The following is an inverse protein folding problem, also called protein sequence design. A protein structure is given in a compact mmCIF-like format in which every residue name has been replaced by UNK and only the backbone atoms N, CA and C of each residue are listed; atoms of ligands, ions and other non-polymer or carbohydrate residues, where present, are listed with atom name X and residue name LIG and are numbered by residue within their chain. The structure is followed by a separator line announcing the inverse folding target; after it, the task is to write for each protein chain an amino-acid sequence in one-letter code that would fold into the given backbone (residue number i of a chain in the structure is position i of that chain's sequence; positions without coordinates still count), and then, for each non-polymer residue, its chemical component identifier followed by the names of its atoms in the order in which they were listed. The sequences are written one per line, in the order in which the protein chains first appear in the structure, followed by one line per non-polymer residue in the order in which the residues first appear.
data_IF_598938078569
#
_entry.id   IF_598938078569
#
_cell.length_a   1.000
_cell.length_b   1.000
_cell.length_c   1.000
_cell.angle_alpha   90.00
_cell.angle_beta   90.00
_cell.angle_gamma   90.00
#
_symmetry.space_group_name_H-M   'P 1'
#
loop_
_entity.id
_entity.type
_entity.pdbx_description
1 polymer ?
#
# COMPACT_ATOMS: atom_id res chain seq x y z
N UNK A 1 77.09 3.94 22.14
CA UNK A 1 76.44 2.24 21.65
C UNK A 1 75.51 3.15 20.96
N UNK A 2 75.29 3.57 19.75
CA UNK A 2 73.54 3.18 18.91
C UNK A 2 74.02 1.97 18.71
N UNK A 3 72.59 1.10 17.97
CA UNK A 3 71.74 1.37 16.72
C UNK A 3 70.26 1.73 17.27
N UNK A 4 69.28 1.77 16.54
CA UNK A 4 69.21 1.99 14.72
C UNK A 4 67.77 2.62 14.67
N UNK A 5 67.53 3.05 13.90
CA UNK A 5 66.03 3.78 13.60
C UNK A 5 65.21 2.54 13.17
N UNK A 6 64.17 2.58 13.24
CA UNK A 6 62.75 1.86 12.50
C UNK A 6 61.48 2.84 11.97
N UNK A 7 61.73 2.78 11.17
CA UNK A 7 60.45 3.83 10.64
C UNK A 7 59.49 2.70 9.73
N UNK A 8 57.90 2.59 10.95
CA UNK A 8 57.03 2.35 10.33
C UNK A 8 56.06 2.45 9.43
N UNK A 9 56.20 1.99 8.25
CA UNK A 9 55.76 2.54 7.08
C UNK A 9 54.73 2.28 7.04
N UNK A 10 53.44 3.21 6.68
CA UNK A 10 52.24 3.25 6.36
C UNK A 10 52.14 3.03 4.98
N UNK A 11 51.27 1.82 5.09
CA UNK A 11 50.78 1.16 4.11
C UNK A 11 49.23 1.44 3.56
N UNK A 12 49.69 2.63 2.35
CA UNK A 12 48.03 3.27 2.24
C UNK A 12 47.64 2.17 1.14
N UNK A 13 46.62 1.64 1.19
CA UNK A 13 45.56 0.36 0.49
C UNK A 13 45.11 0.80 -0.60
N UNK A 14 45.17 1.45 -1.77
CA UNK A 14 44.27 2.39 -2.62
C UNK A 14 43.41 1.28 -3.80
N UNK A 15 42.22 0.83 -3.34
CA UNK A 15 41.90 0.31 -4.22
C UNK A 15 40.80 0.55 -5.23
N UNK A 16 41.22 0.76 -6.39
CA UNK A 16 40.92 1.37 -7.67
C UNK A 16 40.34 0.25 -8.31
N UNK A 17 38.69 0.60 -7.89
CA UNK A 17 37.81 -0.23 -8.62
C UNK A 17 37.78 -0.31 -10.05
N UNK A 18 38.02 -0.54 -11.34
CA UNK A 18 38.23 -0.57 -12.61
C UNK A 18 36.74 -0.65 -13.05
N UNK A 19 36.30 0.26 -13.70
CA UNK A 19 35.12 0.82 -15.00
C UNK A 19 35.22 -0.19 -16.01
N UNK A 20 34.84 -1.77 -16.04
CA UNK A 20 34.50 -2.54 -16.91
C UNK A 20 33.43 -1.55 -17.97
N UNK A 21 33.93 -0.97 -19.30
CA UNK A 21 32.98 -0.63 -19.80
C UNK A 21 33.11 -2.17 -21.14
N UNK A 22 32.12 -2.67 -21.14
CA UNK A 22 31.02 -3.60 -22.18
C UNK A 22 30.32 -3.20 -23.33
N UNK A 23 31.04 -3.27 -24.63
CA UNK A 23 30.49 -2.22 -26.17
C UNK A 23 29.03 -2.77 -26.45
N UNK A 24 28.34 -1.89 -27.01
CA UNK A 24 27.34 -2.51 -27.45
C UNK A 24 27.28 -3.40 -28.50
N UNK A 25 26.62 -4.48 -28.36
CA UNK A 25 25.69 -5.08 -29.56
C UNK A 25 25.17 -6.25 -29.28
N UNK A 26 23.43 -6.56 -29.09
CA UNK A 26 22.61 -7.71 -29.08
C UNK A 26 21.57 -6.81 -29.22
N UNK A 27 20.88 -5.90 -30.29
CA UNK A 27 19.54 -5.80 -30.95
C UNK A 27 19.21 -6.92 -31.57
N UNK A 28 17.84 -8.13 -31.51
CA UNK A 28 17.30 -8.68 -31.38
C UNK A 28 16.33 -9.81 -31.21
N UNK A 29 15.59 -9.69 -31.20
CA UNK A 29 14.45 -10.51 -29.90
C UNK A 29 14.08 -9.90 -28.63
N UNK A 30 12.96 -8.74 -28.85
CA UNK A 30 12.13 -8.25 -28.05
C UNK A 30 10.35 -7.96 -28.38
N UNK A 31 9.60 -8.92 -28.19
CA UNK A 31 8.12 -8.35 -29.08
C UNK A 31 7.06 -7.67 -27.97
N UNK A 32 6.51 -7.02 -29.01
CA UNK A 32 5.96 -5.66 -28.50
C UNK A 32 4.90 -6.20 -28.26
N UNK A 33 5.19 -6.40 -26.62
CA UNK A 33 3.69 -6.21 -25.06
C UNK A 33 3.94 -5.34 -24.25
N UNK A 34 4.21 -4.26 -24.18
CA UNK A 34 4.13 -3.32 -22.83
C UNK A 34 4.43 -2.10 -23.12
N UNK A 35 3.53 -1.30 -24.29
CA UNK A 35 3.12 0.00 -24.69
C UNK A 35 1.49 0.63 -24.28
N UNK A 36 1.14 -0.71 -23.06
CA UNK A 36 -0.14 -0.54 -22.88
C UNK A 36 -0.59 -0.25 -21.52
N UNK A 37 0.16 0.36 -20.84
CA UNK A 37 0.00 0.61 -19.30
C UNK A 37 0.12 1.59 -18.96
N UNK A 38 0.55 2.48 -19.67
CA UNK A 38 0.42 4.39 -19.19
C UNK A 38 -0.51 5.38 -20.31
N UNK A 39 -1.48 5.22 -20.22
CA UNK A 39 -2.60 5.83 -20.77
C UNK A 39 -4.48 5.00 -20.36
N UNK A 40 -4.57 5.27 -18.99
CA UNK A 40 -6.31 5.44 -18.56
C UNK A 40 -6.45 5.51 -17.64
N UNK A 41 -7.26 6.74 -17.18
CA UNK A 41 -8.27 7.37 -18.02
C UNK A 41 -9.00 8.40 -16.65
N UNK A 42 -8.75 9.43 -16.96
CA UNK A 42 -10.16 10.46 -15.90
C UNK A 42 -11.51 9.62 -16.11
N UNK A 43 -11.98 8.86 -15.43
CA UNK A 43 -13.24 8.41 -15.31
C UNK A 43 -14.57 9.88 -14.95
N UNK A 44 -14.42 10.68 -16.31
CA UNK A 44 -15.87 11.29 -16.27
C UNK A 44 -17.36 10.43 -16.70
N UNK A 45 -18.32 10.84 -15.51
CA UNK A 45 -19.11 9.95 -15.40
C UNK A 45 -20.23 10.43 -16.71
N UNK A 46 -19.97 9.86 -18.03
CA UNK A 46 -20.99 10.19 -18.97
C UNK A 46 -22.16 9.35 -18.44
N UNK A 47 -23.32 9.67 -18.64
CA UNK A 47 -24.65 9.39 -18.89
C UNK A 47 -25.29 8.98 -19.61
N UNK A 48 -25.47 7.77 -19.81
CA UNK A 48 -25.65 7.51 -21.30
C UNK A 48 -27.17 8.21 -21.45
N UNK A 49 -27.86 8.07 -23.10
CA UNK A 49 -28.43 9.30 -23.44
C UNK A 49 -30.05 8.48 -23.48
N UNK A 50 -31.03 9.33 -22.70
CA UNK A 50 -32.27 8.66 -22.59
C UNK A 50 -32.86 8.55 -23.54
N UNK A 51 -33.42 6.96 -24.38
CA UNK A 51 -34.04 6.87 -25.43
C UNK A 51 -35.66 7.66 -25.39
N UNK A 52 -35.49 8.34 -26.20
CA UNK A 52 -37.01 9.13 -26.08
C UNK A 52 -38.09 7.91 -26.83
N UNK A 53 -38.65 7.53 -26.10
CA UNK A 53 -39.60 6.63 -26.72
C UNK A 53 -40.93 7.88 -27.35
N UNK A 54 -41.34 8.26 -28.03
CA UNK A 54 -42.01 8.63 -28.79
C UNK A 54 -43.50 7.74 -29.00
N UNK A 55 -44.59 7.86 -27.70
CA UNK A 55 -45.81 7.52 -27.80
C UNK A 55 -46.69 9.03 -27.95
N UNK A 56 -47.10 8.39 -29.57
CA UNK A 56 -48.49 9.15 -30.21
C UNK A 56 -49.63 9.12 -29.20
N UNK A 57 -50.24 10.54 -29.13
CA UNK A 57 -51.51 11.18 -28.53
C UNK A 57 -52.46 10.20 -29.09
N UNK A 58 -53.74 10.36 -28.11
CA UNK A 58 -55.07 9.04 -26.90
C UNK A 58 -55.91 9.24 -27.95
N UNK A 59 -56.73 8.00 -28.15
CA UNK A 59 -58.54 8.29 -28.77
C UNK A 59 -58.97 8.15 -27.17
N UNK A 60 -60.46 8.80 -27.13
CA UNK A 60 -61.29 8.88 -25.97
C UNK A 60 -61.92 7.53 -25.76
N UNK A 61 -62.61 7.54 -23.94
CA UNK A 61 -63.57 6.77 -24.07
C UNK A 61 -63.21 5.49 -23.06
N UNK A 62 -63.24 5.48 -21.68
CA UNK A 62 -64.48 5.25 -21.27
C UNK A 62 -64.10 5.19 -19.66
N UNK A 63 -64.88 5.80 -18.74
CA UNK A 63 -65.13 5.77 -17.24
C UNK A 63 -65.11 4.36 -17.17
N UNK A 64 -63.96 3.60 -16.45
CA UNK A 64 -64.45 2.11 -15.18
C UNK A 64 -63.62 2.74 -13.84
N UNK A 65 -64.64 2.36 -13.09
CA UNK A 65 -63.84 2.77 -11.79
C UNK A 65 -62.45 1.58 -11.47
N UNK A 66 -61.41 2.50 -11.06
CA UNK A 66 -59.93 2.85 -10.59
C UNK A 66 -60.25 1.04 -9.42
N UNK A 67 -59.87 -0.14 -9.91
CA UNK A 67 -60.01 -1.13 -8.53
C UNK A 67 -58.12 -1.55 -9.08
N UNK A 68 -57.45 -0.77 -9.06
CA UNK A 68 -55.92 -0.71 -8.91
C UNK A 68 -56.03 -1.52 -7.49
N UNK A 69 -55.39 -2.76 -7.51
CA UNK A 69 -55.46 -3.57 -5.88
C UNK A 69 -54.05 -2.52 -5.30
N UNK A 70 -54.38 -2.39 -3.94
CA UNK A 70 -53.61 -1.86 -3.10
C UNK A 70 -52.01 -2.21 -3.50
N UNK A 71 -51.31 -1.26 -3.14
CA UNK A 71 -49.77 -0.97 -3.83
C UNK A 71 -49.08 -2.39 -2.53
N UNK A 72 -49.32 -3.81 -2.81
CA UNK A 72 -48.80 -4.74 -2.10
C UNK A 72 -48.29 -4.73 -1.23
N UNK A 73 -48.77 -4.38 -0.18
CA UNK A 73 -47.49 -4.17 1.25
C UNK A 73 -46.84 -4.76 1.10
N UNK A 74 -45.31 -4.85 0.94
CA UNK A 74 -44.38 -5.82 0.91
C UNK A 74 -44.56 -6.50 2.83
N UNK A 75 -44.49 -7.97 1.98
CA UNK A 75 -44.66 -8.95 3.52
C UNK A 75 -44.25 -8.48 4.53
N UNK A 76 -44.96 -8.78 5.72
CA UNK A 76 -43.78 -8.25 7.07
C UNK A 76 -42.59 -9.04 7.22
N UNK A 77 -42.72 -10.35 6.39
CA UNK A 77 -41.39 -11.26 6.69
C UNK A 77 -40.12 -10.14 5.74
N UNK A 78 -40.60 -10.13 4.66
CA UNK A 78 -39.73 -9.12 3.52
C UNK A 78 -39.13 -7.54 4.39
N UNK A 79 -39.97 -7.32 5.00
CA UNK A 79 -39.21 -5.97 6.18
C UNK A 79 -38.39 -5.85 7.24
N UNK A 80 -38.62 -7.15 7.81
CA UNK A 80 -38.07 -7.36 8.70
C UNK A 80 -36.02 -8.05 8.19
N UNK A 81 -36.40 -9.10 6.85
CA UNK A 81 -35.55 -8.87 6.36
C UNK A 81 -34.40 -7.61 5.50
N UNK A 82 -35.10 -6.90 5.22
CA UNK A 82 -34.78 -5.49 4.87
C UNK A 82 -33.81 -4.89 6.79
N UNK A 83 -34.31 -4.68 7.50
CA UNK A 83 -34.25 -4.19 8.57
C UNK A 83 -32.53 -4.82 9.48
N UNK A 84 -33.06 -6.95 9.10
CA UNK A 84 -31.50 -7.41 9.15
C UNK A 84 -30.03 -6.55 8.53
N UNK A 85 -30.50 -6.94 7.23
CA UNK A 85 -29.73 -6.51 6.16
C UNK A 85 -28.83 -4.88 6.61
N UNK A 86 -30.00 -3.97 6.84
CA UNK A 86 -29.47 -2.57 7.10
C UNK A 86 -28.63 -2.78 8.28
N UNK A 87 -28.70 -3.47 9.59
CA UNK A 87 -28.26 -3.75 10.52
C UNK A 87 -26.63 -4.38 10.34
N UNK A 88 -26.56 -5.07 9.58
CA UNK A 88 -25.16 -5.85 8.93
C UNK A 88 -24.60 -5.09 7.80
N UNK A 89 -24.99 -4.05 7.23
CA UNK A 89 -24.84 -3.42 6.46
C UNK A 89 -24.01 -2.23 7.51
N UNK A 90 -24.54 -1.60 8.72
CA UNK A 90 -24.08 -0.39 9.27
C UNK A 90 -23.45 -1.02 10.20
N UNK A 91 -22.87 -2.28 10.79
CA UNK A 91 -21.85 -3.15 11.51
C UNK A 91 -20.73 -2.86 10.28
N UNK A 92 -20.58 -3.56 9.23
CA UNK A 92 -19.58 -3.48 8.36
C UNK A 92 -19.00 -2.14 7.97
N UNK A 93 -19.92 -1.11 8.22
CA UNK A 93 -19.72 0.42 7.99
C UNK A 93 -18.66 0.83 9.22
N UNK A 94 -19.26 0.41 10.63
CA UNK A 94 -18.82 0.87 11.48
C UNK A 94 -17.42 0.43 11.40
N UNK A 95 -17.19 -0.79 11.46
CA UNK A 95 -15.82 -2.01 11.11
C UNK A 95 -15.11 -1.14 10.07
N UNK A 96 -15.34 -0.65 8.79
CA UNK A 96 -14.63 0.20 8.05
C UNK A 96 -14.11 1.41 8.34
N UNK A 97 -14.81 1.98 9.07
CA UNK A 97 -14.45 3.67 9.57
C UNK A 97 -13.38 3.27 10.66
N UNK A 98 -13.65 2.29 11.71
CA UNK A 98 -12.51 1.85 12.47
C UNK A 98 -11.42 1.46 12.18
N UNK A 99 -11.06 0.88 10.58
CA UNK A 99 -9.71 0.22 10.13
C UNK A 99 -9.23 1.54 8.99
N UNK A 100 -10.32 2.48 8.77
CA UNK A 100 -9.63 3.76 7.83
C UNK A 100 -9.17 4.48 9.31
N UNK A 101 -9.76 4.63 10.39
CA UNK A 101 -8.78 5.51 11.43
C UNK A 101 -7.86 5.05 11.93
N UNK A 102 -7.37 3.71 11.88
CA UNK A 102 -5.82 3.09 12.19
C UNK A 102 -5.16 3.64 11.34
N UNK A 103 -5.73 3.39 9.98
CA UNK A 103 -4.76 3.14 8.80
C UNK A 103 -4.38 4.43 8.86
N UNK A 104 -4.95 5.62 8.83
CA UNK A 104 -4.28 7.19 8.70
C UNK A 104 -3.78 7.31 9.95
N UNK A 105 -3.07 6.52 11.04
CA UNK A 105 -2.35 6.71 12.08
C UNK A 105 -1.38 6.48 11.59
N UNK A 106 -1.59 4.95 10.64
CA UNK A 106 -0.35 4.78 10.04
C UNK A 106 0.01 5.26 9.06
N UNK A 107 -0.41 5.54 8.29
CA UNK A 107 -0.15 6.84 6.83
C UNK A 107 1.09 7.96 7.84
N UNK A 108 0.14 8.55 8.49
CA UNK A 108 0.94 9.60 9.55
C UNK A 108 2.37 9.24 9.65
N UNK A 109 2.27 8.00 10.73
CA UNK A 109 4.09 7.40 10.92
C UNK A 109 4.68 7.24 9.67
N UNK A 110 4.54 6.60 9.00
CA UNK A 110 5.20 5.87 7.67
C UNK A 110 5.45 7.53 6.57
N UNK A 111 4.78 8.06 6.60
CA UNK A 111 4.94 10.30 5.27
C UNK A 111 6.41 10.20 6.82
N UNK A 112 5.94 10.34 8.64
CA UNK A 112 7.27 10.55 9.25
C UNK A 112 8.57 10.18 9.40
N UNK A 113 8.22 8.54 9.17
CA UNK A 113 9.43 8.09 8.75
C UNK A 113 10.12 8.00 7.51
N UNK A 114 9.50 8.13 6.46
CA UNK A 114 10.34 8.17 5.51
C UNK A 114 10.80 9.82 5.05
N UNK A 115 10.23 11.00 5.32
CA UNK A 115 10.56 12.01 5.48
C UNK A 115 11.87 12.20 6.45
N UNK A 116 12.10 11.17 7.38
CA UNK A 116 13.30 11.29 8.18
C UNK A 116 13.97 10.07 7.16
N UNK A 117 14.21 9.14 6.53
CA UNK A 117 14.98 8.90 5.87
C UNK A 117 15.73 9.35 4.65
N UNK A 118 14.42 10.17 3.81
CA UNK A 118 15.10 11.29 3.08
C UNK A 118 16.19 11.73 3.10
N UNK A 119 16.56 12.61 4.29
CA UNK A 119 17.54 13.44 4.80
C UNK A 119 18.70 12.25 4.86
N UNK A 120 19.23 11.29 4.01
CA UNK A 120 20.40 11.03 3.78
C UNK A 120 20.66 11.66 2.72
N UNK A 121 19.65 11.99 1.55
CA UNK A 121 20.55 12.99 0.83
C UNK A 121 20.98 13.73 1.44
N UNK A 122 21.03 14.68 2.42
CA UNK A 122 21.31 15.55 3.29
C UNK A 122 22.63 15.40 4.13
N UNK A 123 23.25 16.34 4.05
CA UNK A 123 24.59 16.39 5.22
C UNK A 123 24.63 15.94 6.45
N UNK A 124 23.40 14.83 6.83
CA UNK A 124 23.81 14.48 7.90
C UNK A 124 23.63 13.44 8.72
N UNK A 125 24.47 13.08 9.86
CA UNK A 125 24.84 11.54 10.07
C UNK A 125 23.73 10.72 9.91
N UNK A 126 24.30 9.93 9.40
CA UNK A 126 23.01 8.14 8.61
C UNK A 126 22.57 7.33 9.90
N UNK A 127 23.36 7.58 11.17
CA UNK A 127 22.92 7.46 12.53
C UNK A 127 21.97 8.20 12.95
N UNK A 128 21.50 9.05 12.81
CA UNK A 128 20.80 10.01 13.42
C UNK A 128 19.61 10.11 12.39
N UNK A 129 19.49 9.35 11.19
CA UNK A 129 18.36 9.55 10.44
C UNK A 129 17.44 8.46 10.46
N UNK A 130 18.49 6.89 11.00
CA UNK A 130 18.14 5.89 11.55
C UNK A 130 17.34 5.96 13.00
N UNK A 131 17.77 6.44 13.62
CA UNK A 131 17.20 6.21 15.34
C UNK A 131 15.92 7.31 14.76
N UNK A 132 15.60 8.55 13.85
CA UNK A 132 14.22 8.74 13.68
C UNK A 132 13.30 7.58 13.00
N UNK A 133 13.69 7.40 12.17
CA UNK A 133 12.97 6.11 11.83
C UNK A 133 12.72 5.35 12.32
N UNK A 134 13.76 4.35 13.06
CA UNK A 134 13.51 3.29 13.65
C UNK A 134 12.47 3.34 15.39
N UNK A 135 12.43 4.63 15.80
CA UNK A 135 11.43 5.09 16.39
C UNK A 135 10.01 5.34 15.89
N UNK A 136 9.68 5.71 14.56
CA UNK A 136 8.27 5.67 13.55
C UNK A 136 8.34 3.93 13.60
N UNK A 137 8.93 3.07 13.13
CA UNK A 137 8.75 1.44 13.60
C UNK A 137 7.77 0.92 14.30
N UNK A 138 8.30 1.47 15.58
CA UNK A 138 7.68 1.46 16.78
C UNK A 138 6.40 1.46 17.01
N UNK A 139 6.11 2.55 16.83
CA UNK A 139 5.02 3.08 16.26
C UNK A 139 3.95 2.48 15.48
N UNK A 140 4.62 2.55 14.37
CA UNK A 140 3.71 1.68 13.33
C UNK A 140 3.44 0.09 13.60
N UNK A 141 4.45 -0.57 14.23
CA UNK A 141 4.35 -1.99 14.69
C UNK A 141 3.29 -1.54 16.23
N UNK A 142 2.99 -0.81 16.77
CA UNK A 142 1.40 -0.57 17.61
C UNK A 142 0.49 -0.77 17.05
N UNK A 143 0.57 0.19 15.50
CA UNK A 143 -0.74 0.25 15.17
C UNK A 143 -1.31 -1.17 13.76
N UNK A 144 -0.32 -1.81 13.61
CA UNK A 144 -0.65 -2.95 13.07
C UNK A 144 -1.04 -3.96 14.18
N UNK A 145 -0.43 -3.84 15.32
CA UNK A 145 -1.19 -4.50 16.45
C UNK A 145 -2.65 -4.03 16.73
N UNK A 146 -3.00 -3.60 16.87
CA UNK A 146 -4.48 -2.43 16.65
C UNK A 146 -5.31 -2.97 15.73
N UNK A 147 -4.73 -2.69 14.52
CA UNK A 147 -5.66 -2.93 13.41
C UNK A 147 -5.74 -4.44 13.45
N UNK A 148 -4.71 -5.98 14.13
CA UNK A 148 -5.35 -6.90 14.11
C UNK A 148 -6.43 -6.98 15.66
N UNK A 149 -6.09 -6.34 16.21
CA UNK A 149 -7.59 -6.26 17.04
C UNK A 149 -9.05 -5.94 16.49
N UNK A 150 -8.53 -4.89 15.83
CA UNK A 150 -10.53 -4.61 14.77
C UNK A 150 -10.27 -5.59 14.17
N UNK A 151 -9.57 -6.31 13.92
CA UNK A 151 -10.25 -7.73 12.88
C UNK A 151 -10.47 -8.64 13.44
N UNK A 152 -10.15 -9.03 14.52
CA UNK A 152 -10.35 -10.00 15.71
C UNK A 152 -12.11 -9.93 15.83
N UNK A 153 -12.61 -9.00 15.64
CA UNK A 153 -14.15 -8.94 15.77
C UNK A 153 -15.00 -9.75 14.62
N UNK A 154 -14.14 -9.78 13.42
CA UNK A 154 -14.46 -10.18 12.11
C UNK A 154 -13.47 -11.60 11.80
N UNK A 155 -13.50 -12.93 12.25
CA UNK A 155 -13.11 -13.86 11.81
C UNK A 155 -13.26 -14.53 10.61
N UNK A 156 -11.89 -14.86 9.72
CA UNK A 156 -12.31 -14.77 8.15
C UNK A 156 -12.54 -14.34 7.44
N UNK A 157 -12.58 -12.91 7.61
CA UNK A 157 -13.41 -12.14 7.04
C UNK A 157 -11.75 -10.71 6.27
N UNK A 158 -10.52 -11.16 6.43
CA UNK A 158 -9.18 -10.52 5.75
C UNK A 158 -9.18 -9.79 4.55
N UNK A 159 -9.44 -10.84 3.91
CA UNK A 159 -9.57 -10.17 2.22
C UNK A 159 -10.49 -9.33 2.32
N UNK A 160 -12.08 -9.62 2.63
CA UNK A 160 -12.82 -8.89 2.62
C UNK A 160 -12.66 -6.86 2.94
N UNK A 161 -11.91 -6.92 3.89
CA UNK A 161 -11.28 -5.56 4.43
C UNK A 161 -9.93 -5.12 4.08
N UNK A 162 -9.15 -5.77 3.34
CA UNK A 162 -7.49 -5.58 3.00
C UNK A 162 -7.43 -4.99 2.17
N UNK A 163 -8.17 -4.31 0.98
CA UNK A 163 -7.98 -3.06 0.61
C UNK A 163 -8.47 -2.21 1.39
N UNK A 164 -8.91 -1.65 2.36
CA UNK A 164 -8.45 -0.53 2.91
C UNK A 164 -7.75 -0.31 3.72
N UNK A 165 -6.06 -1.23 4.06
CA UNK A 165 -4.99 -0.75 4.28
C UNK A 165 -3.82 -1.14 3.86
N UNK A 166 -4.17 -2.21 2.45
CA UNK A 166 -3.04 -2.72 1.60
C UNK A 166 -2.14 -1.89 0.83
N UNK A 167 -2.83 -0.38 0.41
CA UNK A 167 -1.90 0.80 -0.12
C UNK A 167 -0.32 0.92 1.10
N UNK A 168 -1.42 1.11 1.84
CA UNK A 168 -0.58 1.66 2.97
C UNK A 168 0.40 0.59 3.36
N UNK A 169 0.06 -0.44 3.39
CA UNK A 169 1.22 -1.80 3.96
C UNK A 169 2.48 -1.31 2.71
N UNK A 170 1.89 -1.59 1.42
CA UNK A 170 3.01 -1.37 0.20
C UNK A 170 3.62 -0.13 0.79
N UNK A 171 3.64 0.96 1.23
CA UNK A 171 4.43 1.88 1.83
C UNK A 171 5.02 2.13 2.96
N UNK A 172 4.16 1.60 3.84
CA UNK A 172 5.57 0.79 5.07
C UNK A 172 6.53 0.05 4.65
N UNK A 173 6.19 -1.02 3.64
CA UNK A 173 7.28 -2.31 3.47
C UNK A 173 8.14 -1.26 2.40
N UNK A 174 7.90 -0.60 1.82
CA UNK A 174 8.97 0.49 0.57
C UNK A 174 10.09 1.06 1.89
N UNK A 175 9.58 2.03 2.56
CA UNK A 175 10.21 2.36 3.62
C UNK A 175 10.93 1.77 4.84
N UNK A 176 10.48 0.11 5.13
CA UNK A 176 11.34 -0.77 5.88
C UNK A 176 11.95 -1.36 5.12
N UNK A 177 12.50 -1.43 3.93
CA UNK A 177 13.31 -2.13 2.66
C UNK A 177 14.30 -0.96 2.87
N UNK A 178 13.85 0.21 2.32
CA UNK A 178 14.62 1.30 2.19
C UNK A 178 15.87 1.60 3.34
N UNK A 179 14.76 1.49 4.86
CA UNK A 179 15.44 1.43 5.99
C UNK A 179 16.75 0.27 6.13
N UNK A 180 16.17 -0.71 5.70
CA UNK A 180 16.94 -2.08 6.12
C UNK A 180 18.53 -2.15 5.06
N UNK A 181 18.03 -1.72 3.49
CA UNK A 181 19.14 -1.20 2.89
C UNK A 181 20.41 -0.18 3.54
N UNK A 182 19.82 0.85 3.55
CA UNK A 182 20.75 1.92 4.39
C UNK A 182 21.63 1.12 5.63
N UNK A 183 21.11 0.44 7.16
CA UNK A 183 21.86 -0.85 7.45
C UNK A 183 22.75 -1.77 6.55
N UNK A 184 22.44 -2.09 6.45
CA UNK A 184 22.90 -4.07 5.76
C UNK A 184 23.37 -3.97 4.30
N UNK A 185 23.01 -3.32 3.46
CA UNK A 185 23.35 -2.88 1.74
C UNK A 185 22.65 -4.23 1.36
N UNK A 186 21.69 -5.05 1.94
CA UNK A 186 21.17 -6.19 1.81
C UNK A 186 19.39 -5.60 1.15
N UNK A 187 18.84 -6.79 1.11
CA UNK A 187 17.25 -6.96 0.67
C UNK A 187 16.54 -7.50 2.02
N UNK A 188 15.45 -6.06 2.41
CA UNK A 188 14.39 -6.71 3.43
C UNK A 188 13.96 -8.43 3.24
N UNK A 189 14.09 -9.09 3.65
CA UNK A 189 13.45 -10.26 3.84
C UNK A 189 11.77 -10.34 4.24
N UNK A 190 10.89 -11.11 3.64
CA UNK A 190 9.45 -10.78 4.18
C UNK A 190 9.45 -11.61 5.50
N UNK A 191 10.28 -12.77 6.56
CA UNK A 191 9.87 -12.89 7.95
C UNK A 191 10.42 -11.66 8.48
N UNK A 192 11.57 -10.75 7.87
CA UNK A 192 12.41 -9.68 8.91
C UNK A 192 11.27 -8.56 8.73
N UNK A 193 10.10 -8.32 7.28
CA UNK A 193 9.64 -7.25 7.56
C UNK A 193 8.18 -7.71 8.26
N UNK A 194 8.02 -8.74 8.51
CA UNK A 194 6.56 -9.29 9.56
C UNK A 194 7.44 -9.01 11.04
N UNK A 195 8.71 -9.51 11.25
CA UNK A 195 9.10 -9.54 12.55
C UNK A 195 8.94 -7.72 12.82
N UNK A 196 9.43 -7.11 12.34
CA UNK A 196 9.92 -5.11 12.29
C UNK A 196 8.01 -4.67 12.32
N UNK A 197 7.24 -5.55 11.70
CA UNK A 197 5.99 -4.94 12.14
C UNK A 197 4.95 -5.69 13.35
N UNK A 198 5.50 -6.86 14.31
CA UNK A 198 5.07 -7.65 15.09
C UNK A 198 3.91 -8.65 14.58
N UNK A 199 4.10 -8.89 13.19
CA UNK A 199 2.95 -9.86 12.65
C UNK A 199 3.37 -11.61 12.02
N UNK A 200 4.36 -12.00 13.05
CA UNK A 200 4.50 -13.33 13.30
C UNK A 200 4.06 -14.36 14.04
N UNK A 201 3.05 -13.98 14.54
CA UNK A 201 2.39 -14.68 15.63
C UNK A 201 0.96 -15.08 16.11
N UNK A 202 0.36 -14.24 14.70
CA UNK A 202 -1.02 -14.31 14.90
C UNK A 202 -1.84 -14.79 13.23
N UNK A 203 -2.95 -14.56 13.16
CA UNK A 203 -3.84 -15.22 11.87
C UNK A 203 -3.48 -14.02 11.21
N UNK A 204 -3.36 -12.48 11.39
CA UNK A 204 -3.10 -11.20 10.68
C UNK A 204 -1.78 -11.35 10.49
N UNK A 205 -1.31 -11.56 9.31
CA UNK A 205 0.03 -11.44 8.70
C UNK A 205 0.40 -10.26 7.32
N UNK A 206 1.58 -10.20 7.19
CA UNK A 206 1.92 -9.63 6.33
C UNK A 206 1.39 -10.66 4.61
N UNK A 207 1.01 -9.78 3.71
CA UNK A 207 0.68 -10.71 2.48
C UNK A 207 1.92 -10.65 1.85
N UNK A 208 2.26 -12.12 0.77
CA UNK A 208 3.59 -12.18 0.16
C UNK A 208 3.53 -10.77 -1.34
N UNK A 209 2.23 -10.45 -1.47
CA UNK A 209 1.77 -9.54 -2.68
C UNK A 209 1.85 -8.22 -2.02
N UNK A 210 1.86 -8.19 -1.36
CA UNK A 210 1.93 -6.61 -0.43
C UNK A 210 3.48 -6.13 0.06
N UNK A 211 4.14 -7.88 0.55
CA UNK A 211 5.28 -7.27 0.39
C UNK A 211 6.82 -6.91 -0.81
N UNK A 212 5.79 -8.08 -1.85
CA UNK A 212 6.68 -7.75 -3.43
C UNK A 212 6.38 -6.34 -3.77
N UNK A 213 5.24 -5.80 -3.56
CA UNK A 213 4.94 -4.71 -3.76
C UNK A 213 6.11 -3.66 -3.32
N UNK A 214 5.49 -3.80 -2.08
CA UNK A 214 6.59 -2.89 -1.52
C UNK A 214 8.15 -2.48 -1.79
N UNK A 215 8.42 -3.86 -2.20
CA UNK A 215 10.18 -3.63 -2.46
C UNK A 215 10.03 -3.15 -4.15
N UNK A 216 8.77 -3.57 -4.38
CA UNK A 216 9.27 -2.58 -5.90
C UNK A 216 9.23 -1.02 -5.66
N UNK A 217 8.39 -0.92 -5.38
CA UNK A 217 8.24 0.84 -4.68
C UNK A 217 9.53 1.26 -3.71
N UNK A 218 10.45 0.77 -3.70
CA UNK A 218 11.61 0.79 -3.09
C UNK A 218 12.89 1.41 -4.23
N UNK A 219 12.37 0.36 -5.06
CA UNK A 219 13.61 1.01 -6.64
C UNK A 219 13.24 2.14 -6.93
N UNK A 220 12.75 3.33 -6.80
CA UNK A 220 12.97 4.54 -7.28
C UNK A 220 13.43 5.41 -6.66
N UNK A 221 13.63 5.35 -5.53
CA UNK A 221 14.80 5.95 -4.38
C UNK A 221 15.86 5.91 -4.84
N UNK A 222 16.34 4.62 -5.44
CA UNK A 222 17.78 4.34 -5.45
C UNK A 222 18.39 5.12 -7.15
N UNK A 223 17.43 5.34 -8.04
CA UNK A 223 17.60 6.29 -9.13
C UNK A 223 18.08 7.44 -8.93
N UNK A 224 17.75 8.00 -7.46
CA UNK A 224 17.49 9.43 -7.09
C UNK A 224 19.39 9.69 -6.92
N UNK A 225 19.64 8.17 -5.66
CA UNK A 225 21.18 8.40 -5.47
C UNK A 225 22.45 8.06 -6.32
N UNK A 226 21.80 7.58 -7.16
CA UNK A 226 22.78 7.28 -8.50
C UNK A 226 23.02 8.25 -9.72
N UNK A 227 22.64 9.64 -9.19
CA UNK A 227 22.82 10.97 -9.92
C UNK A 227 23.72 12.05 -9.00
N UNK A 228 24.31 11.66 -8.03
CA UNK A 228 24.63 12.24 -6.83
C UNK A 228 26.58 11.70 -7.07
#
# INVERSE_FOLDING_TARGET
MRPAAAAATATTAALRLRAASLSPSLAASLSPSLAALLSHRRSSLILPPLRRICSLAPPHSSAAPNSQPPPQLLSPIMDAQFVLFRAQLDESSTLRDRIRAVVAEIESASRVATAALLLVHQPVPLADVLVKAKAQVEVIKGLYARLAEVLKECPGQYYRYHADWRTETHMVVSMLAFMHWLETGGLLMHAEAQEKLGLCSGEFGLDVEDYLTGLCFMSNEFDAESAQ
#
